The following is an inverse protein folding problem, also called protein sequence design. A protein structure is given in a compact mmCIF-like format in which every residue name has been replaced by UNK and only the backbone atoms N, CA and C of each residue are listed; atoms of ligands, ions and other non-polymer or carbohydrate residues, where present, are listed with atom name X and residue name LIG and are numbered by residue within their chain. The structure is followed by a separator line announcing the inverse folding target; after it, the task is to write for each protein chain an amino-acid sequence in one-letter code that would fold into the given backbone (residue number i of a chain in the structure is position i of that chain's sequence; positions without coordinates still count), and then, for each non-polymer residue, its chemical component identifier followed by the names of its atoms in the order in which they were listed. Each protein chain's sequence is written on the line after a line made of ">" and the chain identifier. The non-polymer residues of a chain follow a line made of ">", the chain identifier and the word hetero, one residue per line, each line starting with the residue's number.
data_IF_375584879250
#
_entry.id   IF_375584879250
#
_cell.length_a   1.000
_cell.length_b   1.000
_cell.length_c   1.000
_cell.angle_alpha   90.00
_cell.angle_beta   90.00
_cell.angle_gamma   90.00
#
_symmetry.space_group_name_H-M   'P 1'
#
loop_
_entity.id
_entity.type
_entity.pdbx_description
1 polymer ?
#
# COMPACT_ATOMS: atom_id res chain seq x y z
N UNK A 1 -39.65 24.59 -25.76
CA UNK A 1 -38.11 24.29 -25.02
C UNK A 1 -38.47 24.46 -23.39
N UNK A 2 -38.40 23.01 -22.90
CA UNK A 2 -38.07 23.03 -21.38
C UNK A 2 -36.59 22.47 -21.17
N UNK A 3 -35.77 22.93 -21.34
CA UNK A 3 -34.05 21.81 -21.27
C UNK A 3 -34.05 21.84 -19.86
N UNK A 4 -34.41 20.68 -19.08
CA UNK A 4 -33.86 20.47 -17.90
C UNK A 4 -32.78 20.09 -17.95
N UNK A 5 -32.11 20.91 -16.78
CA UNK A 5 -30.80 20.75 -16.54
C UNK A 5 -30.49 19.93 -15.55
N UNK A 6 -29.50 18.53 -16.12
CA UNK A 6 -29.32 17.25 -15.56
C UNK A 6 -28.08 17.68 -14.51
N UNK A 7 -28.20 17.74 -13.36
CA UNK A 7 -27.32 18.17 -12.29
C UNK A 7 -26.92 16.40 -11.75
N UNK A 8 -25.23 16.73 -12.74
CA UNK A 8 -24.39 16.04 -12.87
C UNK A 8 -23.98 15.91 -10.93
N UNK A 9 -24.30 15.42 -9.75
CA UNK A 9 -23.63 14.97 -8.54
C UNK A 9 -22.28 14.02 -8.95
N UNK A 10 -21.27 14.72 -9.12
CA UNK A 10 -19.63 14.59 -8.87
C UNK A 10 -19.64 13.96 -7.29
N UNK A 11 -20.04 12.59 -7.38
CA UNK A 11 -19.69 11.57 -6.27
C UNK A 11 -17.92 11.91 -6.60
N UNK A 12 -17.29 12.50 -5.46
CA UNK A 12 -16.01 12.73 -5.20
C UNK A 12 -15.77 10.67 -4.64
N UNK A 13 -14.94 9.71 -5.14
CA UNK A 13 -14.62 8.69 -4.78
C UNK A 13 -13.06 8.53 -5.41
N UNK A 14 -12.04 7.72 -3.93
CA UNK A 14 -10.81 7.52 -3.83
C UNK A 14 -10.88 6.67 -3.54
N UNK A 15 -10.29 5.50 -4.64
CA UNK A 15 -9.58 3.95 -4.34
C UNK A 15 -9.49 4.01 -3.18
N UNK A 16 -9.77 2.25 -2.80
CA UNK A 16 -9.18 2.09 -1.41
C UNK A 16 -7.88 2.15 -1.03
N UNK A 17 -7.67 2.27 -0.62
CA UNK A 17 -5.71 2.76 -0.47
C UNK A 17 -5.56 1.20 0.57
N UNK A 18 -4.55 0.38 0.76
CA UNK A 18 -4.13 -0.39 1.97
C UNK A 18 -3.09 0.30 2.30
N UNK A 19 -3.34 0.70 4.15
CA UNK A 19 -2.08 1.16 4.90
C UNK A 19 -1.35 0.25 4.87
N UNK A 20 -0.08 -0.01 5.05
CA UNK A 20 0.92 -0.44 5.90
C UNK A 20 1.14 -0.23 6.73
N UNK A 21 0.23 -1.06 8.17
CA UNK A 21 0.87 -0.66 9.42
C UNK A 21 1.93 -1.89 9.63
N UNK A 22 2.75 -0.62 9.41
CA UNK A 22 4.46 -0.92 10.09
C UNK A 22 4.56 -1.35 11.63
N UNK A 23 4.82 -2.42 12.33
CA UNK A 23 4.98 -2.37 13.85
C UNK A 23 6.53 -1.95 13.57
N UNK A 24 6.51 -0.50 13.81
CA UNK A 24 7.61 -0.09 14.52
C UNK A 24 8.16 -0.35 15.84
N UNK A 25 9.14 -1.33 15.63
CA UNK A 25 9.97 -1.30 17.36
C UNK A 25 10.50 0.11 17.34
N UNK A 26 9.67 0.99 18.78
CA UNK A 26 10.08 1.89 18.94
C UNK A 26 11.64 1.64 19.48
N UNK A 27 12.52 2.59 19.14
CA UNK A 27 14.04 2.37 20.08
C UNK A 27 13.52 3.45 21.26
N UNK A 28 13.73 2.75 22.53
CA UNK A 28 13.23 3.19 23.83
C UNK A 28 13.80 4.54 23.78
N UNK A 29 13.69 5.70 23.42
CA UNK A 29 13.58 6.47 24.07
C UNK A 29 13.80 7.80 23.07
N UNK A 30 13.01 9.06 23.34
CA UNK A 30 12.41 10.11 22.95
C UNK A 30 10.55 9.67 21.69
N UNK A 31 9.56 10.44 22.85
CA UNK A 31 8.15 9.77 22.74
C UNK A 31 8.28 9.99 20.93
N UNK A 32 8.20 9.50 20.56
CA UNK A 32 7.36 8.87 18.71
C UNK A 32 5.61 9.25 19.15
N UNK A 33 4.92 10.05 18.98
CA UNK A 33 3.63 9.83 18.75
C UNK A 33 3.27 8.93 17.95
N UNK A 34 2.62 7.75 18.92
CA UNK A 34 2.07 7.11 18.08
C UNK A 34 0.86 7.41 17.24
N UNK A 35 1.19 7.53 15.91
CA UNK A 35 0.06 7.63 14.98
C UNK A 35 -1.14 7.41 15.25
N UNK A 36 -2.20 8.06 15.36
CA UNK A 36 -3.49 8.02 15.46
C UNK A 36 -4.25 6.64 14.95
N UNK A 37 -4.74 5.54 14.90
CA UNK A 37 -5.14 4.74 14.68
C UNK A 37 -6.47 5.66 13.47
N UNK A 38 -5.89 5.22 12.11
CA UNK A 38 -7.27 5.50 11.49
C UNK A 38 -8.39 4.89 11.09
N UNK A 39 -9.39 5.07 11.76
CA UNK A 39 -10.66 4.40 11.19
C UNK A 39 -11.59 4.38 10.03
N UNK A 40 -12.61 3.34 9.71
CA UNK A 40 -13.04 3.87 8.69
C UNK A 40 -14.02 4.54 8.74
N UNK A 41 -14.05 5.89 7.89
CA UNK A 41 -14.71 7.40 8.03
C UNK A 41 -13.95 8.51 8.52
N UNK A 42 -12.70 8.20 8.64
CA UNK A 42 -11.67 9.84 8.86
C UNK A 42 -11.22 9.83 8.09
N UNK A 43 -11.35 11.17 7.70
CA UNK A 43 -10.49 11.74 6.88
C UNK A 43 -8.80 11.93 6.74
N UNK A 44 -8.60 11.43 5.46
CA UNK A 44 -7.07 11.46 5.81
C UNK A 44 -6.07 12.09 4.25
N UNK A 45 -5.21 12.92 4.43
CA UNK A 45 -4.36 13.36 3.03
C UNK A 45 -3.39 12.27 2.64
N UNK A 46 -3.68 12.48 0.73
CA UNK A 46 -2.82 12.06 0.69
C UNK A 46 -1.88 12.86 -0.42
N UNK A 47 -0.81 12.33 -0.06
CA UNK A 47 0.19 13.13 -0.45
C UNK A 47 0.76 12.57 -2.38
N UNK A 48 1.81 13.27 -2.58
CA UNK A 48 2.17 13.03 -4.09
C UNK A 48 2.68 11.49 -4.06
N UNK A 49 2.94 10.98 -5.17
CA UNK A 49 3.11 10.06 -5.83
C UNK A 49 4.68 9.95 -5.66
N UNK A 50 5.33 8.64 -5.14
CA UNK A 50 6.43 8.51 -5.15
C UNK A 50 7.47 6.95 -5.73
N UNK A 51 7.95 6.75 -6.81
CA UNK A 51 8.51 5.91 -7.44
C UNK A 51 8.73 6.21 -8.51
N UNK A 52 8.65 5.28 -9.52
CA UNK A 52 8.95 4.70 -10.71
C UNK A 52 7.86 5.58 -11.63
N UNK A 53 7.76 5.60 -13.17
CA UNK A 53 7.04 5.60 -13.80
C UNK A 53 5.80 4.13 -13.87
N UNK A 54 5.00 4.53 -13.80
CA UNK A 54 3.65 3.17 -13.24
C UNK A 54 3.50 2.90 -12.27
N UNK A 55 4.38 2.69 -11.55
CA UNK A 55 4.61 2.02 -9.80
C UNK A 55 4.34 3.37 -8.86
N UNK A 56 4.22 3.36 -7.59
CA UNK A 56 4.75 3.89 -6.23
C UNK A 56 3.78 3.77 -5.29
N UNK A 57 4.59 4.47 -4.12
CA UNK A 57 4.08 4.82 -2.97
C UNK A 57 3.25 5.76 -2.77
N UNK A 58 2.32 6.30 -1.55
CA UNK A 58 1.36 7.11 -1.32
C UNK A 58 1.63 7.49 -0.04
N UNK A 59 2.19 9.00 0.48
CA UNK A 59 2.62 9.34 2.07
C UNK A 59 0.77 9.56 2.33
N UNK A 60 0.51 9.60 3.47
CA UNK A 60 -0.50 9.12 3.91
C UNK A 60 -0.45 10.16 5.47
N UNK A 61 -1.62 11.54 5.37
CA UNK A 61 -1.63 11.85 6.67
C UNK A 61 -2.82 11.67 7.27
N UNK A 62 -3.03 11.34 9.16
CA UNK A 62 -4.08 10.82 9.29
C UNK A 62 -5.01 12.09 10.13
N UNK A 63 -4.39 13.33 10.33
CA UNK A 63 -5.24 14.48 10.72
C UNK A 63 -5.69 15.22 9.14
N UNK A 64 -5.45 14.51 8.21
CA UNK A 64 -6.39 14.89 6.89
C UNK A 64 -6.02 16.43 6.66
N UNK A 65 -4.27 16.58 6.92
CA UNK A 65 -3.41 17.67 6.70
C UNK A 65 -2.14 17.53 6.29
N UNK A 66 -1.31 17.84 5.55
CA UNK A 66 0.04 17.51 5.08
C UNK A 66 0.66 18.46 5.91
N UNK A 67 1.16 18.14 7.25
CA UNK A 67 1.93 18.13 8.16
C UNK A 67 3.09 17.48 8.66
N UNK A 68 4.47 17.78 8.19
CA UNK A 68 5.73 16.86 9.15
C UNK A 68 6.12 15.83 8.16
N UNK A 69 6.02 14.57 8.45
CA UNK A 69 6.28 13.20 7.90
C UNK A 69 4.84 12.40 7.69
N UNK A 70 4.71 11.85 7.29
CA UNK A 70 3.82 10.89 6.56
C UNK A 70 3.75 9.99 8.19
N UNK A 71 2.30 9.96 8.53
CA UNK A 71 1.64 8.72 9.58
C UNK A 71 1.61 7.08 8.94
N UNK A 72 1.64 7.21 7.80
CA UNK A 72 1.32 6.17 6.77
C UNK A 72 1.41 6.06 4.90
N UNK A 73 1.88 5.11 4.96
CA UNK A 73 1.97 4.44 3.43
C UNK A 73 0.69 3.69 2.74
N UNK A 74 0.44 3.97 1.49
CA UNK A 74 -0.05 3.19 1.03
C UNK A 74 0.13 2.58 -0.82
N UNK A 75 -0.11 1.56 -1.23
CA UNK A 75 0.27 1.25 -2.64
C UNK A 75 -0.88 1.17 -3.02
N UNK A 76 -1.28 1.25 -4.55
CA UNK A 76 -2.80 1.19 -5.20
C UNK A 76 -2.95 -0.47 -4.86
N UNK A 77 -3.99 -1.03 -5.00
CA UNK A 77 -4.82 -2.48 -5.14
C UNK A 77 -4.98 -2.59 -6.68
N UNK A 78 -5.44 -1.88 -7.67
CA UNK A 78 -6.01 -2.11 -8.87
C UNK A 78 -4.94 -1.37 -9.72
N UNK A 79 -4.25 -2.15 -10.75
CA UNK A 79 -3.15 -1.58 -11.91
C UNK A 79 -3.40 -0.74 -12.56
N UNK A 80 -5.18 -0.49 -13.35
CA UNK A 80 -5.77 0.35 -13.97
C UNK A 80 -6.40 1.47 -13.48
N UNK A 81 -6.49 1.67 -12.25
CA UNK A 81 -6.89 2.88 -12.05
C UNK A 81 -6.25 3.42 -10.98
N UNK A 82 -5.97 5.05 -11.81
CA UNK A 82 -4.93 6.24 -10.92
C UNK A 82 -6.19 6.57 -9.90
N UNK A 83 -4.50 6.44 -8.60
CA UNK A 83 -4.39 7.33 -7.91
C UNK A 83 -5.13 8.43 -7.48
N UNK A 84 -5.84 9.57 -6.84
CA UNK A 84 -6.08 11.00 -6.47
C UNK A 84 -4.95 11.28 -5.69
N UNK A 85 -4.48 12.21 -5.72
CA UNK A 85 -3.16 12.83 -4.79
C UNK A 85 -3.61 14.22 -4.71
N UNK A 86 -3.00 14.74 -3.62
CA UNK A 86 -2.81 16.36 -3.29
C UNK A 86 -4.74 16.65 -2.38
N UNK A 87 -5.00 15.85 -1.80
CA UNK A 87 -6.68 16.06 -1.45
C UNK A 87 -6.57 15.19 -0.38
N UNK A 88 -7.46 15.92 0.51
CA UNK A 88 -8.37 14.95 1.67
C UNK A 88 -9.32 13.88 1.08
N UNK A 89 -9.02 12.28 1.20
CA UNK A 89 -10.08 11.42 1.03
C UNK A 89 -10.33 11.12 2.18
N UNK A 90 -11.23 9.79 2.05
CA UNK A 90 -11.90 9.16 3.37
C UNK A 90 -11.56 8.01 3.12
N UNK A 91 -10.97 7.01 4.12
CA UNK A 91 -10.35 6.13 5.31
C UNK A 91 -11.56 4.98 5.08
N UNK A 92 -11.81 3.58 4.03
CA UNK A 92 -12.81 2.63 3.82
C UNK A 92 -12.12 1.43 4.98
N UNK A 93 -13.11 0.45 5.12
CA UNK A 93 -12.69 -0.75 5.19
C UNK A 93 -12.91 -1.63 4.06
N UNK A 94 -11.96 -2.77 3.81
CA UNK A 94 -12.01 -4.05 2.83
C UNK A 94 -13.54 -4.34 2.66
N UNK A 95 -14.77 -4.22 2.94
CA UNK A 95 -16.06 -4.70 2.81
C UNK A 95 -16.69 -2.82 1.99
N UNK A 96 -15.84 -2.12 2.87
CA UNK A 96 -16.35 -1.10 1.65
C UNK A 96 -15.51 -0.70 -0.10
N UNK A 97 -14.82 -1.48 -0.42
CA UNK A 97 -14.06 -2.05 -1.52
C UNK A 97 -14.91 -1.77 -2.72
N UNK A 98 -14.66 -0.62 -3.68
CA UNK A 98 -15.36 -0.62 -4.65
C UNK A 98 -15.37 -1.25 -5.88
N UNK A 99 -14.07 -1.54 -6.02
CA UNK A 99 -13.24 -2.57 -7.41
C UNK A 99 -13.42 -4.27 -7.39
N UNK A 100 -13.87 -4.70 -8.59
CA UNK A 100 -13.88 -5.95 -8.31
C UNK A 100 -12.98 -6.83 -9.01
N UNK A 101 -11.61 -6.48 -8.48
CA UNK A 101 -10.48 -7.58 -8.79
C UNK A 101 -10.57 -8.28 -7.53
N UNK A 102 -8.90 -9.25 -7.64
CA UNK A 102 -9.18 -10.36 -6.54
C UNK A 102 -8.96 -10.13 -5.23
N UNK A 103 -8.93 -8.79 -4.86
CA UNK A 103 -8.11 -8.07 -3.39
C UNK A 103 -9.21 -8.64 -2.31
N UNK A 104 -10.54 -8.90 -2.50
CA UNK A 104 -11.58 -9.66 -1.70
C UNK A 104 -11.61 -10.61 -1.56
N UNK A 105 -10.96 -11.75 -2.22
CA UNK A 105 -10.59 -13.08 -1.95
C UNK A 105 -9.92 -13.08 -0.40
N UNK A 106 -10.40 -13.69 0.89
CA UNK A 106 -9.05 -13.83 2.29
C UNK A 106 -7.79 -14.09 1.99
N UNK A 107 -7.58 -15.17 0.93
CA UNK A 107 -6.26 -15.57 0.73
C UNK A 107 -5.73 -14.63 -0.19
N UNK A 108 -6.26 -14.13 -0.79
CA UNK A 108 -5.22 -12.72 -2.07
C UNK A 108 -4.92 -11.27 -0.75
N UNK A 109 -6.26 -11.10 0.09
CA UNK A 109 -5.84 -10.20 1.07
C UNK A 109 -4.68 -10.46 1.96
N UNK A 110 -4.55 -12.40 2.64
CA UNK A 110 -3.25 -12.40 3.42
C UNK A 110 -1.92 -12.15 2.63
N UNK A 111 -1.98 -12.65 1.60
CA UNK A 111 -0.88 -12.57 0.80
C UNK A 111 -0.45 -11.34 0.65
N UNK A 112 -1.43 -10.05 0.13
CA UNK A 112 -1.25 -8.96 0.40
C UNK A 112 -0.70 -7.89 1.25
N UNK A 113 -0.90 -8.82 2.69
CA UNK A 113 -0.52 -8.44 3.73
C UNK A 113 0.69 -8.95 4.31
N UNK A 114 1.02 -10.00 3.69
CA UNK A 114 2.46 -10.27 4.03
C UNK A 114 3.52 -9.55 2.94
N UNK A 115 3.14 -9.11 2.31
CA UNK A 115 4.11 -8.16 1.05
C UNK A 115 4.04 -6.75 1.67
N UNK A 116 3.23 -6.20 2.16
CA UNK A 116 3.42 -4.95 2.91
C UNK A 116 4.24 -5.32 4.05
N UNK A 117 3.81 -6.16 4.83
CA UNK A 117 4.48 -6.72 5.96
C UNK A 117 5.99 -6.40 5.53
N UNK A 118 6.88 -7.43 4.61
CA UNK A 118 7.90 -7.28 4.27
C UNK A 118 9.04 -6.66 2.95
N UNK A 119 8.17 -5.61 3.09
CA UNK A 119 8.34 -4.40 2.01
C UNK A 119 8.65 -3.45 2.70
N UNK A 120 9.36 -2.06 1.40
CA UNK A 120 9.23 -0.82 1.98
C UNK A 120 7.89 -0.18 2.29
N UNK A 121 7.68 0.73 2.91
CA UNK A 121 8.58 1.25 3.86
C UNK A 121 8.27 0.74 5.89
N UNK A 122 7.57 -0.77 5.59
CA UNK A 122 7.11 -1.35 6.75
C UNK A 122 8.45 -1.98 7.24
N UNK A 123 9.25 -2.58 6.33
CA UNK A 123 10.90 -3.17 6.42
C UNK A 123 11.72 -1.73 6.27
N UNK A 124 13.16 -1.55 6.70
CA UNK A 124 14.03 -0.56 5.67
C UNK A 124 14.41 -0.84 4.68
N UNK A 125 14.55 -0.26 4.15
CA UNK A 125 15.57 -0.76 2.76
C UNK A 125 17.04 -1.31 3.00
N UNK A 126 17.86 -1.49 4.01
CA UNK A 126 18.38 -2.24 4.42
C UNK A 126 17.82 -3.38 4.46
N UNK A 127 17.33 -3.37 5.17
CA UNK A 127 16.59 -5.37 5.74
C UNK A 127 15.92 -5.38 4.73
N UNK A 128 15.35 -4.80 3.73
CA UNK A 128 14.60 -5.40 2.36
C UNK A 128 15.68 -5.72 1.50
N UNK A 129 16.43 -4.95 1.32
CA UNK A 129 17.67 -5.45 0.31
C UNK A 129 18.39 -6.31 0.60
N UNK A 130 18.23 -6.38 2.39
CA UNK A 130 19.68 -7.99 2.81
C UNK A 130 18.80 -8.72 2.23
N UNK A 131 17.06 -9.06 2.62
CA UNK A 131 16.43 -10.39 2.54
C UNK A 131 16.28 -10.58 1.06
N UNK A 132 16.01 -9.65 0.15
CA UNK A 132 15.89 -9.79 -1.09
C UNK A 132 17.30 -10.35 -1.87
N UNK A 133 18.48 -10.21 -1.27
CA UNK A 133 20.01 -10.44 -1.77
C UNK A 133 20.21 -9.00 -2.70
N UNK A 134 19.64 -8.07 -2.21
CA UNK A 134 19.96 -6.80 -3.30
C UNK A 134 20.15 -5.63 -2.07
N UNK A 135 21.70 -6.25 -1.63
CA UNK A 135 21.72 -4.71 0.04
C UNK A 135 21.63 -3.48 -0.59
N UNK A 136 21.85 -3.37 -1.74
CA UNK A 136 22.19 -1.79 -2.27
C UNK A 136 20.56 -0.98 -2.73
N UNK A 137 19.39 -2.05 -2.67
CA UNK A 137 18.74 -1.39 -3.35
C UNK A 137 18.04 -0.08 -3.28
N UNK A 138 17.42 0.53 -4.05
CA UNK A 138 16.73 1.68 -4.20
C UNK A 138 16.16 2.08 -3.99
N UNK A 139 15.18 3.39 -3.18
CA UNK A 139 14.26 3.24 -2.49
C UNK A 139 12.98 3.35 -3.80
N UNK A 140 12.97 3.46 -5.25
CA UNK A 140 12.58 3.15 -6.16
C UNK A 140 12.50 2.04 -7.10
N UNK A 141 13.37 0.98 -6.57
CA UNK A 141 13.44 -0.50 -7.01
C UNK A 141 12.39 -0.93 -6.07
N UNK A 142 12.57 -0.85 -4.85
CA UNK A 142 11.95 -1.85 -3.79
C UNK A 142 10.38 -1.20 -3.19
N UNK A 143 10.01 0.24 -4.28
CA UNK A 143 8.53 0.66 -4.35
C UNK A 143 7.83 -0.06 -6.04
N UNK A 144 8.74 -0.10 -6.57
CA UNK A 144 8.35 -0.96 -7.87
C UNK A 144 8.25 -2.08 -7.70
N UNK A 145 8.96 -2.89 -7.17
CA UNK A 145 9.36 -4.21 -6.83
C UNK A 145 7.62 -4.94 -5.59
N UNK A 146 7.59 -4.26 -4.83
CA UNK A 146 6.47 -3.82 -3.74
C UNK A 146 4.93 -3.81 -4.39
N UNK A 147 4.96 -2.84 -5.44
CA UNK A 147 3.90 -2.62 -6.19
C UNK A 147 2.94 -3.72 -7.55
N UNK A 148 4.23 -4.48 -8.17
CA UNK A 148 4.29 -5.59 -8.70
C UNK A 148 3.43 -6.77 -8.64
N UNK A 149 4.51 -6.90 -6.89
CA UNK A 149 4.21 -7.99 -5.98
C UNK A 149 2.59 -8.29 -5.98
N UNK A 150 1.88 -6.81 -5.16
CA UNK A 150 0.54 -6.30 -5.18
C UNK A 150 -0.29 -6.71 -6.37
N UNK A 151 0.03 -6.01 -7.31
CA UNK A 151 -0.97 -6.65 -8.53
C UNK A 151 -0.66 -7.60 -8.83
N UNK A 152 0.24 -8.55 -9.20
CA UNK A 152 0.50 -10.09 -9.17
C UNK A 152 -0.89 -11.01 -8.31
N UNK A 153 -1.28 -10.32 -7.11
CA UNK A 153 -2.12 -11.21 -6.53
C UNK A 153 -3.40 -10.42 -6.90
N UNK A 154 -3.59 -9.24 -6.65
CA UNK A 154 -4.78 -8.20 -6.96
C UNK A 154 -5.77 -8.29 -7.99
N UNK A 155 -4.80 -8.21 -9.04
CA UNK A 155 -5.76 -7.87 -10.79
C UNK A 155 -4.74 -9.55 -11.36
N UNK A 156 -3.94 -9.84 -11.18
CA UNK A 156 -3.10 -11.06 -12.39
C UNK A 156 -3.76 -12.58 -11.68
N UNK A 157 -3.84 -13.61 -11.93
CA UNK A 157 -3.26 -14.78 -11.45
C UNK A 157 -2.13 -15.23 -12.49
N UNK A 158 -1.17 -14.72 -12.90
CA UNK A 158 -0.17 -15.38 -13.36
C UNK A 158 1.11 -14.10 -13.15
N UNK A 159 2.56 -14.49 -13.14
CA UNK A 159 3.57 -13.69 -13.39
C UNK A 159 3.71 -13.00 -14.74
N UNK A 160 3.53 -11.93 -14.71
CA UNK A 160 3.25 -10.78 -15.99
C UNK A 160 5.24 -10.57 -16.40
N UNK A 161 5.56 -10.43 -17.79
CA UNK A 161 6.46 -10.25 -18.08
C UNK A 161 6.44 -8.34 -17.72
N UNK A 162 6.77 -8.12 -16.52
CA UNK A 162 6.94 -6.53 -15.64
C UNK A 162 7.98 -6.25 -16.86
N UNK A 163 7.86 -4.65 -16.93
CA UNK A 163 8.96 -3.70 -17.87
C UNK A 163 9.70 -3.20 -16.21
N UNK A 164 10.12 -4.23 -15.69
CA UNK A 164 11.61 -3.60 -14.74
C UNK A 164 12.23 -2.48 -15.30
N UNK A 165 12.54 -1.50 -13.85
CA UNK A 165 13.41 -0.13 -14.50
C UNK A 165 14.61 -1.11 -13.91
N UNK A 166 14.97 -2.06 -13.43
CA UNK A 166 16.28 -2.40 -12.81
C UNK A 166 16.19 -4.20 -12.20
N UNK A 167 17.70 -4.45 -12.71
CA UNK A 167 17.23 -6.05 -12.09
C UNK A 167 17.15 -5.97 -10.94
N UNK A 168 17.31 -5.06 -9.41
CA UNK A 168 17.65 -5.07 -8.32
C UNK A 168 15.07 -5.44 -7.87
N UNK A 169 14.63 -4.06 -8.54
CA UNK A 169 13.10 -4.51 -8.35
C UNK A 169 13.23 -6.30 -8.92
N UNK A 170 13.55 -6.49 -10.11
CA UNK A 170 13.31 -7.66 -10.46
C UNK A 170 13.35 -8.86 -9.13
N UNK A 171 14.78 -8.61 -8.65
CA UNK A 171 15.08 -9.55 -7.82
C UNK A 171 14.09 -9.33 -6.31
N UNK A 172 13.94 -8.27 -6.10
CA UNK A 172 13.35 -8.02 -5.00
C UNK A 172 11.84 -8.43 -4.78
N UNK A 173 11.45 -7.92 -6.19
CA UNK A 173 9.74 -8.99 -6.48
C UNK A 173 9.85 -10.48 -6.19
N UNK A 174 10.68 -11.05 -6.99
CA UNK A 174 10.81 -12.15 -6.89
C UNK A 174 10.95 -12.71 -5.04
N UNK A 175 11.90 -12.26 -4.28
CA UNK A 175 11.84 -12.49 -3.02
C UNK A 175 10.20 -12.46 -2.26
N UNK A 176 9.41 -11.28 -2.98
CA UNK A 176 8.48 -11.19 -1.95
C UNK A 176 7.27 -12.27 -2.61
N UNK A 177 7.33 -12.67 -3.56
CA UNK A 177 6.20 -13.38 -4.42
C UNK A 177 6.30 -14.73 -3.75
N UNK A 178 7.56 -15.13 -3.97
CA UNK A 178 8.46 -16.59 -3.18
C UNK A 178 7.87 -16.40 -2.22
N UNK A 179 7.87 -15.84 -0.86
CA UNK A 179 7.36 -15.82 0.58
C UNK A 179 6.29 -15.76 0.63
N UNK A 180 6.01 -15.09 0.32
CA UNK A 180 3.94 -14.49 -0.09
C UNK A 180 3.21 -15.98 -0.21
N UNK A 181 3.59 -17.11 -1.24
CA UNK A 181 3.73 -18.06 -1.23
C UNK A 181 3.53 -19.29 -0.41
N UNK A 182 5.02 -18.81 0.00
CA UNK A 182 5.54 -20.41 0.91
C UNK A 182 4.73 -19.42 2.63
N UNK A 183 4.41 -18.24 2.89
CA UNK A 183 3.74 -17.89 3.94
C UNK A 183 2.13 -18.72 3.91
N UNK A 184 1.38 -18.91 5.25
CA UNK A 184 0.25 -19.27 5.25
C UNK A 184 -0.89 -18.19 5.17
N UNK A 185 -0.14 -16.96 4.78
CA UNK A 185 -0.68 -15.22 4.83
C UNK A 185 -1.02 -14.92 6.02
N UNK A 186 -1.00 -13.42 6.26
CA UNK A 186 -0.84 -12.88 7.56
C UNK A 186 -2.70 -12.55 7.29
N UNK A 187 -3.54 -12.95 8.69
CA UNK A 187 -5.31 -12.17 8.95
C UNK A 187 -5.28 -11.00 9.07
N UNK A 188 -6.09 -10.26 8.83
CA UNK A 188 -6.15 -8.83 9.50
C UNK A 188 -6.51 -9.14 10.87
N UNK A 189 -6.51 -9.82 11.94
CA UNK A 189 -6.84 -10.01 12.95
C UNK A 189 -5.83 -9.94 14.18
N UNK A 190 -4.71 -10.33 13.55
CA UNK A 190 -3.34 -10.84 13.86
C UNK A 190 -2.56 -9.46 14.13
N UNK A 191 -2.91 -8.80 13.46
CA UNK A 191 -2.28 -7.12 13.29
C UNK A 191 -2.62 -6.37 14.83
N UNK A 192 -3.64 -6.37 15.16
CA UNK A 192 -4.47 -5.66 16.28
C UNK A 192 -4.25 -6.25 17.91
N UNK A 193 -3.62 -7.03 17.89
CA UNK A 193 -3.41 -7.83 19.24
C UNK A 193 -2.63 -6.84 19.69
N UNK A 194 -1.85 -6.58 20.92
CA UNK A 194 -0.82 -5.86 21.68
C UNK A 194 -0.43 -6.69 22.05
N UNK A 195 1.23 -7.14 22.24
CA UNK A 195 1.53 -8.81 22.97
C UNK A 195 1.25 -8.56 24.36
N UNK A 196 1.46 -9.82 25.28
CA UNK A 196 0.95 -9.83 26.09
C UNK A 196 2.19 -9.49 27.59
#
# INVERSE_FOLDING_TARGET
>A
MRSTKSAMRAGRWVAGALLALGAVVAPVGLGAATAAEVEPGDAVYIGSKQGYGGTGVFPIWSDGVQTGDPDYWAYCIEHDVSARTGLVGTAGDIDSYLGSNHFTDPAVAGKVLWVLANSYPAVSLEEFGAAAGVPAITRNDAIEATQYALWRYTDLTFDAAWAWETPDSEAAYWYLVNGANASPGLSPRTSRSPPP
#
